data_IF_982167432122
#
_entry.id   IF_982167432122
#
_cell.length_a   1.000
_cell.length_b   1.000
_cell.length_c   1.000
_cell.angle_alpha   90.00
_cell.angle_beta   90.00
_cell.angle_gamma   90.00
#
_symmetry.space_group_name_H-M   'P 1'
#
loop_
_entity.id
_entity.type
_entity.pdbx_description
1 polymer ?
#
# COMPACT_ATOMS: atom_id res chain seq x y z
N UNK A 1 9.12 -9.92 46.74
CA UNK A 1 8.18 -9.27 46.27
C UNK A 1 9.23 -8.24 45.35
N UNK A 2 8.99 -8.38 43.98
CA UNK A 2 9.70 -7.94 42.89
C UNK A 2 8.22 -7.56 41.53
N UNK A 3 8.24 -6.10 41.79
CA UNK A 3 7.07 -6.07 40.77
C UNK A 3 7.55 -6.04 39.07
N UNK A 4 7.19 -6.48 38.42
CA UNK A 4 7.40 -6.59 36.87
C UNK A 4 6.55 -5.66 36.26
N UNK A 5 6.78 -4.56 36.09
CA UNK A 5 6.26 -3.40 35.27
C UNK A 5 5.74 -3.89 33.56
N UNK A 6 5.05 -3.67 33.71
CA UNK A 6 4.20 -4.15 32.03
C UNK A 6 4.85 -2.92 31.04
N UNK A 7 5.58 -3.32 30.13
CA UNK A 7 6.09 -2.88 29.09
C UNK A 7 4.88 -2.77 27.95
N UNK A 8 4.21 -1.46 27.93
CA UNK A 8 3.20 -1.31 27.24
C UNK A 8 3.99 -1.03 25.46
N UNK A 9 3.61 -2.52 24.62
CA UNK A 9 3.23 -2.65 23.54
C UNK A 9 2.72 -1.43 22.96
N UNK A 10 2.94 -0.15 21.98
CA UNK A 10 2.37 0.43 21.38
C UNK A 10 1.46 0.18 20.30
N UNK A 11 0.04 0.05 21.01
CA UNK A 11 -0.92 -0.87 19.33
C UNK A 11 -0.87 -0.07 18.83
N UNK A 12 -0.52 -0.09 17.00
CA UNK A 12 -1.57 0.24 16.23
C UNK A 12 -3.58 0.88 16.75
N UNK A 13 -3.56 2.32 16.53
CA UNK A 13 -4.82 2.50 17.41
C UNK A 13 -5.69 2.03 15.88
N UNK A 14 -6.66 1.25 15.90
CA UNK A 14 -7.82 0.24 15.46
C UNK A 14 -8.51 1.63 14.52
N UNK A 15 -8.85 1.21 13.61
CA UNK A 15 -9.62 1.90 12.14
C UNK A 15 -11.06 2.25 12.88
N UNK A 16 -11.60 2.02 14.03
CA UNK A 16 -12.78 1.96 14.05
C UNK A 16 -12.93 3.53 14.80
N UNK A 17 -12.23 3.53 15.43
CA UNK A 17 -11.72 5.23 16.27
C UNK A 17 -12.13 6.52 14.84
N UNK A 18 -11.79 6.10 13.55
CA UNK A 18 -11.32 7.14 12.36
C UNK A 18 -13.29 7.09 11.88
N UNK A 19 -13.75 6.01 11.97
CA UNK A 19 -15.48 6.07 11.95
C UNK A 19 -16.03 6.66 12.67
N UNK A 20 -15.80 7.04 13.92
CA UNK A 20 -16.63 7.48 15.18
C UNK A 20 -17.01 8.96 14.92
N UNK A 21 -15.77 9.83 14.06
CA UNK A 21 -15.78 10.92 13.93
C UNK A 21 -16.84 11.50 12.33
N UNK A 22 -17.34 10.55 11.69
CA UNK A 22 -17.70 10.75 10.33
C UNK A 22 -19.20 10.72 10.50
N UNK A 23 -19.79 11.54 11.02
CA UNK A 23 -21.21 11.78 10.49
C UNK A 23 -21.86 12.14 9.22
N UNK A 24 -22.92 11.68 8.68
CA UNK A 24 -23.62 11.77 7.82
C UNK A 24 -23.25 12.76 6.39
N UNK A 25 -23.96 11.41 5.49
CA UNK A 25 -24.43 11.44 4.23
C UNK A 25 -24.05 12.63 3.48
N UNK A 26 -23.34 12.87 1.85
CA UNK A 26 -23.79 13.08 0.92
C UNK A 26 -22.57 12.72 0.08
N UNK A 27 -22.59 12.54 -1.41
CA UNK A 27 -21.45 12.21 -2.79
C UNK A 27 -20.39 13.24 -2.63
N UNK A 28 -19.77 13.71 -1.84
CA UNK A 28 -18.75 14.06 -1.77
C UNK A 28 -17.35 13.05 -1.09
N UNK A 29 -17.37 11.54 -1.31
CA UNK A 29 -16.61 11.24 -0.69
C UNK A 29 -15.20 10.38 -1.78
N UNK A 30 -15.75 11.33 -2.94
CA UNK A 30 -15.32 10.19 -4.18
C UNK A 30 -13.51 11.53 -4.76
N UNK A 31 -14.26 12.18 -3.89
CA UNK A 31 -13.19 13.86 -4.51
C UNK A 31 -11.78 13.76 -3.58
N UNK A 32 -11.49 12.91 -1.72
CA UNK A 32 -10.74 13.16 -1.39
C UNK A 32 -9.85 12.09 -0.99
N UNK A 33 -9.82 10.72 -2.10
CA UNK A 33 -9.36 9.44 -1.95
C UNK A 33 -7.56 10.05 -2.03
N UNK A 34 -7.16 11.03 -2.38
CA UNK A 34 -5.54 11.55 -2.57
C UNK A 34 -5.68 11.82 -0.78
N UNK A 35 -6.68 12.32 0.08
CA UNK A 35 -6.05 12.72 1.46
C UNK A 35 -5.95 11.77 2.19
N UNK A 36 -5.99 10.60 1.92
CA UNK A 36 -5.73 9.50 2.92
C UNK A 36 -4.57 8.75 2.33
N UNK A 37 -3.90 8.59 0.93
CA UNK A 37 -2.73 7.99 0.83
C UNK A 37 -2.18 8.57 -0.99
N UNK A 38 -1.14 8.52 -0.81
CA UNK A 38 -0.23 8.62 -1.96
C UNK A 38 0.35 7.45 -2.50
N UNK A 39 0.52 7.42 -3.90
CA UNK A 39 1.34 6.85 -4.74
C UNK A 39 2.87 7.34 -4.84
N UNK A 40 3.68 6.18 -4.53
CA UNK A 40 5.21 6.60 -4.76
C UNK A 40 5.99 6.04 -5.17
N UNK A 41 6.87 5.80 -5.98
CA UNK A 41 8.39 4.58 -6.45
C UNK A 41 8.30 3.65 -5.22
N UNK A 42 8.59 2.38 -5.39
CA UNK A 42 8.61 1.47 -3.99
C UNK A 42 10.14 2.02 -4.34
N UNK A 43 10.84 1.96 -2.95
CA UNK A 43 12.40 1.96 -2.48
C UNK A 43 12.67 0.79 -1.46
N UNK A 44 14.10 0.23 -1.86
CA UNK A 44 14.47 -1.16 -0.92
C UNK A 44 13.92 -1.20 0.43
N UNK A 45 13.91 0.67 1.03
CA UNK A 45 13.30 0.76 2.48
C UNK A 45 11.90 0.07 2.89
N UNK A 46 11.49 0.19 1.54
CA UNK A 46 9.60 -0.15 1.68
C UNK A 46 9.47 -1.55 1.48
N UNK A 47 10.45 -2.71 1.40
CA UNK A 47 10.36 -4.33 1.46
C UNK A 47 9.62 -4.53 2.31
N UNK A 48 10.64 -4.77 3.70
CA UNK A 48 9.54 -4.88 5.02
C UNK A 48 8.28 -5.13 5.42
N UNK A 49 7.73 -3.80 4.59
CA UNK A 49 6.18 -3.53 5.08
C UNK A 49 5.68 -4.37 3.60
N UNK A 50 5.94 -3.90 2.35
CA UNK A 50 5.71 -4.80 0.83
C UNK A 50 5.61 -6.32 1.52
N UNK A 51 6.70 -7.10 1.74
CA UNK A 51 6.64 -8.08 1.65
C UNK A 51 5.61 -9.12 3.15
N UNK A 52 5.64 -7.95 3.89
CA UNK A 52 4.35 -8.21 4.82
C UNK A 52 2.83 -8.24 3.93
N UNK A 53 2.83 -6.95 3.17
CA UNK A 53 1.20 -7.96 2.67
C UNK A 53 1.53 -8.94 1.55
N UNK A 54 2.62 -8.94 0.79
CA UNK A 54 2.66 -10.11 -0.10
C UNK A 54 2.75 -11.32 0.47
N UNK A 55 2.75 -11.41 1.70
CA UNK A 55 3.37 -12.88 2.18
C UNK A 55 1.38 -12.94 2.72
N UNK A 56 0.63 -11.91 3.34
CA UNK A 56 -0.63 -12.21 3.45
C UNK A 56 -1.83 -12.38 2.45
N UNK A 57 -1.43 -11.80 1.22
CA UNK A 57 -1.83 -11.90 -0.15
C UNK A 57 -2.10 -12.81 -0.79
N UNK A 58 -1.00 -13.68 -0.72
CA UNK A 58 -0.34 -14.84 -1.86
C UNK A 58 -0.17 -16.02 -1.24
N UNK A 59 -0.49 -17.03 -1.93
CA UNK A 59 -0.21 -18.56 -1.32
C UNK A 59 1.48 -19.02 -1.75
N UNK A 60 1.87 -17.93 -3.06
CA UNK A 60 3.41 -18.21 -3.49
C UNK A 60 3.94 -16.77 -3.55
N UNK A 61 4.58 -16.23 -2.21
CA UNK A 61 4.98 -15.00 -2.62
C UNK A 61 6.08 -15.11 -3.18
N UNK A 62 6.16 -13.60 -4.15
CA UNK A 62 7.35 -13.36 -3.98
C UNK A 62 8.76 -13.22 -2.75
N UNK A 63 9.81 -13.71 -2.98
CA UNK A 63 11.11 -13.12 -2.49
C UNK A 63 11.33 -11.83 -2.37
N UNK A 64 12.33 -11.31 -1.50
CA UNK A 64 12.95 -9.89 -1.12
C UNK A 64 13.83 -9.63 -2.41
N UNK A 65 14.28 -10.96 -2.81
CA UNK A 65 15.42 -11.00 -3.26
C UNK A 65 14.13 -10.85 -5.45
N UNK A 66 13.51 -11.22 -5.28
CA UNK A 66 12.55 -10.79 -6.83
C UNK A 66 12.24 -9.40 -6.87
N UNK A 67 11.76 -8.88 -5.58
CA UNK A 67 11.18 -7.41 -5.73
C UNK A 67 12.78 -6.45 -6.06
N UNK A 68 13.76 -7.08 -5.31
CA UNK A 68 15.01 -6.21 -5.53
C UNK A 68 15.74 -6.45 -7.27
N UNK A 69 15.64 -7.36 -7.68
CA UNK A 69 16.03 -7.72 -9.27
C UNK A 69 14.74 -7.29 -9.95
N UNK A 70 12.99 -6.91 -9.67
CA UNK A 70 12.21 -6.40 -10.62
C UNK A 70 12.81 -4.61 -10.66
N UNK A 71 13.23 -4.22 -9.35
CA UNK A 71 13.30 -2.71 -9.31
C UNK A 71 15.08 -2.01 -9.94
N UNK A 72 15.50 -3.51 -10.46
CA UNK A 72 16.49 -3.41 -11.63
C UNK A 72 16.48 -2.77 -12.72
N UNK A 73 14.83 -3.24 -13.29
CA UNK A 73 14.88 -3.43 -14.84
C UNK A 73 14.41 -1.82 -15.03
N UNK A 74 14.73 -1.63 -15.81
CA UNK A 74 14.21 -0.30 -16.41
C UNK A 74 13.15 -0.30 -17.61
N UNK A 75 12.02 -1.51 -17.28
CA UNK A 75 10.59 -1.71 -17.63
C UNK A 75 9.47 -1.89 -16.81
N UNK A 76 10.36 -2.22 -15.35
CA UNK A 76 9.35 -2.26 -14.65
C UNK A 76 9.05 -0.96 -13.37
N UNK A 77 7.65 -0.94 -13.55
CA UNK A 77 7.03 0.14 -12.69
C UNK A 77 6.94 -0.34 -11.01
N UNK A 78 6.68 0.06 -10.39
CA UNK A 78 6.95 -0.85 -9.03
C UNK A 78 6.40 0.50 -8.27
N UNK A 79 5.31 0.58 -7.94
CA UNK A 79 4.48 1.66 -6.92
C UNK A 79 4.08 1.15 -5.49
N UNK A 80 4.04 1.74 -4.42
CA UNK A 80 3.66 1.57 -3.09
C UNK A 80 2.17 2.75 -2.78
N UNK A 81 1.38 2.57 -1.93
CA UNK A 81 0.42 3.24 -1.65
C UNK A 81 0.97 3.15 0.04
N UNK A 82 0.89 4.86 0.26
CA UNK A 82 1.14 4.85 1.86
C UNK A 82 0.37 5.86 2.01
N UNK A 83 -0.09 5.76 3.31
CA UNK A 83 -1.29 6.26 3.70
C UNK A 83 -0.78 8.10 4.22
N UNK A 84 -1.50 8.73 4.01
CA UNK A 84 -1.01 10.17 4.60
C UNK A 84 -0.90 10.35 5.73
N UNK A 85 -0.35 10.92 6.63
CA UNK A 85 -0.46 10.91 8.19
C UNK A 85 -0.16 12.89 8.21
N UNK A 86 -0.71 13.41 9.31
CA UNK A 86 -0.23 14.55 9.60
C UNK A 86 1.13 15.17 10.16
N UNK A 87 1.59 14.13 10.34
CA UNK A 87 3.09 13.85 10.74
C UNK A 87 4.24 13.58 9.88
N UNK A 88 3.49 13.42 8.28
CA UNK A 88 4.41 12.73 7.26
C UNK A 88 4.14 12.00 6.56
N UNK A 89 4.69 11.13 5.90
CA UNK A 89 4.33 9.89 5.27
C UNK A 89 4.27 8.86 6.23
N UNK A 90 3.25 7.78 6.14
CA UNK A 90 2.70 6.89 7.22
C UNK A 90 3.49 5.28 6.96
N UNK A 91 2.40 4.21 7.00
CA UNK A 91 2.66 2.78 6.74
C UNK A 91 2.73 2.89 5.46
N UNK A 92 2.96 1.45 4.42
CA UNK A 92 2.64 0.79 2.81
C UNK A 92 1.74 0.39 3.47
N UNK A 93 0.23 0.48 2.55
CA UNK A 93 -1.10 -0.21 2.51
C UNK A 93 -1.13 -0.85 1.28
N UNK A 94 -0.48 -0.71 0.44
CA UNK A 94 -0.51 -1.61 -0.71
C UNK A 94 0.53 -1.37 -1.44
N UNK A 95 0.81 -2.13 -2.55
CA UNK A 95 1.49 -1.73 -3.74
C UNK A 95 1.11 -2.77 -4.90
N UNK A 96 1.31 -2.10 -6.55
CA UNK A 96 1.51 -2.37 -7.40
C UNK A 96 2.88 -2.38 -8.55
N UNK A 97 3.07 -4.09 -8.94
CA UNK A 97 3.58 -3.77 -9.97
C UNK A 97 3.46 -3.96 -11.24
N UNK A 98 3.81 -3.31 -12.47
CA UNK A 98 4.24 -4.18 -13.76
C UNK A 98 5.07 -4.06 -14.63
N UNK A 99 4.95 -4.42 -16.02
CA UNK A 99 6.41 -4.36 -17.03
C UNK A 99 5.51 -3.57 -17.95
N UNK A 100 6.23 -2.60 -18.52
CA UNK A 100 5.89 -1.96 -19.86
C UNK A 100 7.25 -2.09 -21.12
N UNK A 101 6.42 -3.11 -21.64
CA UNK A 101 6.95 -3.80 -23.09
C UNK A 101 6.51 -3.83 -24.33
N UNK A 102 6.82 -2.65 -25.30
CA UNK A 102 6.44 -2.44 -25.98
C UNK A 102 5.31 -1.63 -26.35
N UNK A 103 4.13 -2.04 -26.73
CA UNK A 103 3.04 -1.54 -26.81
C UNK A 103 1.84 -2.11 -25.65
N UNK A 104 2.70 -3.22 -24.49
CA UNK A 104 2.03 -4.04 -23.91
C UNK A 104 1.86 -3.60 -22.33
N UNK A 105 1.07 -3.60 -21.56
CA UNK A 105 1.51 -3.26 -19.96
C UNK A 105 1.01 -5.13 -19.65
N UNK A 106 2.09 -5.33 -18.83
CA UNK A 106 1.63 -6.73 -17.86
C UNK A 106 1.62 -6.48 -16.27
N UNK A 107 0.40 -6.34 -15.55
CA UNK A 107 0.48 -6.61 -14.45
C UNK A 107 1.03 -7.65 -13.58
N UNK A 108 2.40 -7.77 -12.90
CA UNK A 108 2.90 -8.98 -12.09
C UNK A 108 2.15 -9.23 -11.12
N UNK A 109 2.08 -8.25 -10.12
CA UNK A 109 1.64 -8.01 -8.48
C UNK A 109 0.78 -7.32 -8.33
N UNK A 110 -0.37 -6.95 -7.98
CA UNK A 110 -0.80 -5.99 -6.76
C UNK A 110 -1.64 -6.46 -5.68
N UNK A 111 -1.17 -5.68 -5.08
CA UNK A 111 -1.93 -6.16 -3.56
C UNK A 111 -2.23 -5.02 -2.52
N UNK A 112 -3.44 -5.16 -1.90
CA UNK A 112 -3.73 -4.27 -0.48
C UNK A 112 -3.90 -5.21 0.34
N UNK A 113 -3.41 -4.69 2.03
CA UNK A 113 -2.87 -4.88 3.29
C UNK A 113 -4.57 -5.40 3.31
N UNK A 114 -5.26 -6.51 4.31
CA UNK A 114 -6.24 -6.66 4.37
C UNK A 114 -7.13 -5.44 4.95
N UNK A 115 -6.76 -4.83 6.51
CA UNK A 115 -7.36 -3.62 6.45
C UNK A 115 -7.68 -2.50 5.97
N UNK A 116 -6.95 -2.37 4.56
CA UNK A 116 -7.34 -0.91 3.87
C UNK A 116 -8.05 -1.64 2.78
N UNK A 117 -8.28 -2.92 2.49
CA UNK A 117 -9.45 -2.89 1.32
C UNK A 117 -10.54 -2.44 1.18
N UNK A 118 -11.61 -2.19 -0.10
CA UNK A 118 -12.63 -1.42 -0.35
C UNK A 118 -12.32 -0.02 0.11
N UNK A 119 -11.69 0.52 0.46
CA UNK A 119 -11.24 1.99 0.64
C UNK A 119 -10.43 2.80 -0.52
N UNK A 120 -10.98 2.29 -1.66
CA UNK A 120 -10.17 2.85 -3.21
C UNK A 120 -8.34 2.61 -3.06
N UNK A 121 -7.53 1.89 -2.51
CA UNK A 121 -6.37 1.69 -2.34
C UNK A 121 -5.91 1.05 -4.64
N UNK A 122 -6.54 -0.12 -4.17
CA UNK A 122 -6.05 -1.22 -5.07
C UNK A 122 -6.83 -0.32 -6.86
N UNK A 123 -8.16 0.32 -6.59
CA UNK A 123 -8.66 1.29 -7.90
C UNK A 123 -7.26 2.15 -8.23
N UNK A 124 -7.18 3.15 -7.40
CA UNK A 124 -5.91 3.97 -7.63
C UNK A 124 -4.51 2.94 -8.19
N UNK A 125 -4.09 2.50 -7.27
CA UNK A 125 -3.03 1.49 -8.11
C UNK A 125 -3.07 0.79 -9.47
N UNK A 126 -4.32 0.62 -10.12
CA UNK A 126 -4.79 -0.16 -10.69
C UNK A 126 -4.81 1.38 -12.09
N UNK A 127 -5.65 2.48 -11.53
CA UNK A 127 -5.63 3.39 -12.81
C UNK A 127 -4.10 4.45 -12.80
N UNK A 128 -3.54 4.10 -12.14
CA UNK A 128 -1.90 4.52 -11.80
C UNK A 128 -1.55 3.57 -13.16
N UNK A 129 -1.32 2.20 -13.22
CA UNK A 129 -0.97 1.08 -13.99
C UNK A 129 -1.55 1.91 -15.27
N UNK A 130 -2.79 1.88 -15.92
CA UNK A 130 -3.47 1.89 -16.98
C UNK A 130 -3.21 3.23 -17.56
N UNK A 131 -2.90 4.14 -16.52
CA UNK A 131 -2.32 5.37 -17.27
C UNK A 131 -0.76 5.02 -17.74
N UNK A 132 0.11 4.23 -17.48
CA UNK A 132 1.10 3.98 -18.59
C UNK A 132 1.05 3.49 -19.62
N UNK A 133 -0.35 2.97 -20.45
CA UNK A 133 -0.34 2.54 -21.37
C UNK A 133 -1.44 3.70 -22.34
N UNK A 134 -0.52 4.32 -23.44
CA UNK A 134 -0.49 5.43 -24.38
C UNK A 134 -2.04 4.59 -25.24
#
# INVERSE_FOLDING_TARGET
MHDRQRTESKAARPAAELEATMGGSDLGWIHDAAKWFCLEPMRPSDLPEVLAIEQACFKSPWSQASFEAEMQKSYADLKVARLSTKDGIGPVVGYGCCWLVADEIQITNLAVHNDYRRRGVGRRLMMHILQQGY
#
